data_IF_608242562131
#
_entry.id   IF_608242562131
#
_cell.length_a   1.000
_cell.length_b   1.000
_cell.length_c   1.000
_cell.angle_alpha   90.00
_cell.angle_beta   90.00
_cell.angle_gamma   90.00
#
_symmetry.space_group_name_H-M   'P 1'
#
loop_
_entity.id
_entity.type
_entity.pdbx_description
1 polymer ?
#
# COMPACT_ATOMS: atom_id res chain seq x y z
N UNK A 1 1.63 -44.23 -38.27
CA UNK A 1 0.87 -45.30 -38.27
C UNK A 1 -0.02 -45.12 -36.98
N UNK A 2 -1.14 -44.68 -37.23
CA UNK A 2 -1.68 -44.70 -37.68
C UNK A 2 -3.05 -45.98 -37.27
N UNK A 3 -4.14 -45.71 -36.41
CA UNK A 3 -5.47 -46.22 -35.87
C UNK A 3 -6.42 -45.48 -35.35
N UNK A 4 -7.24 -44.55 -35.81
CA UNK A 4 -8.57 -45.01 -36.49
C UNK A 4 -9.80 -45.04 -34.91
N UNK A 5 -10.22 -44.20 -34.46
CA UNK A 5 -11.80 -43.48 -35.38
C UNK A 5 -12.92 -44.42 -34.55
N UNK A 6 -13.40 -43.66 -34.34
CA UNK A 6 -15.62 -43.37 -34.00
C UNK A 6 -16.34 -45.20 -33.37
N UNK A 7 -16.75 -44.37 -32.85
CA UNK A 7 -18.32 -44.93 -32.80
C UNK A 7 -19.18 -43.92 -31.88
N UNK A 8 -19.99 -43.11 -32.08
CA UNK A 8 -20.87 -42.60 -31.86
C UNK A 8 -22.74 -43.24 -31.29
N UNK A 9 -22.74 -43.17 -29.86
CA UNK A 9 -24.03 -43.91 -29.87
C UNK A 9 -25.02 -42.69 -29.64
N UNK A 10 -26.19 -41.98 -30.36
CA UNK A 10 -26.83 -40.95 -29.84
C UNK A 10 -28.32 -41.64 -29.17
N UNK A 11 -28.60 -41.32 -28.15
CA UNK A 11 -30.17 -41.19 -28.06
C UNK A 11 -30.37 -41.67 -26.28
N UNK A 12 -31.89 -40.90 -25.37
CA UNK A 12 -32.35 -39.75 -26.11
C UNK A 12 -32.31 -38.85 -24.90
N UNK A 13 -33.04 -37.60 -24.83
CA UNK A 13 -33.51 -36.49 -23.66
C UNK A 13 -34.52 -36.84 -23.27
N UNK A 14 -34.43 -36.75 -21.54
CA UNK A 14 -35.58 -36.35 -21.03
C UNK A 14 -35.30 -36.61 -19.62
N UNK A 15 -34.83 -35.54 -19.17
CA UNK A 15 -34.03 -35.36 -17.24
C UNK A 15 -33.85 -34.32 -16.99
N UNK A 16 -35.28 -33.71 -16.17
CA UNK A 16 -35.44 -32.48 -15.92
C UNK A 16 -33.98 -31.97 -14.75
N UNK A 17 -33.66 -30.34 -15.29
CA UNK A 17 -32.40 -29.80 -14.79
C UNK A 17 -33.05 -29.15 -12.99
N UNK A 18 -33.05 -29.88 -12.11
CA UNK A 18 -33.51 -29.18 -10.63
C UNK A 18 -32.02 -28.14 -10.32
N UNK A 19 -31.90 -27.06 -10.03
CA UNK A 19 -30.55 -26.32 -9.63
C UNK A 19 -30.48 -26.96 -8.12
N UNK A 20 -29.71 -27.50 -7.64
CA UNK A 20 -29.25 -27.42 -6.28
C UNK A 20 -28.83 -25.92 -6.27
N UNK A 21 -29.38 -25.19 -5.33
CA UNK A 21 -28.89 -24.10 -4.90
C UNK A 21 -28.12 -24.16 -3.85
N UNK A 22 -26.81 -24.37 -4.22
CA UNK A 22 -25.68 -24.44 -3.09
C UNK A 22 -25.52 -23.02 -2.55
N UNK A 23 -25.95 -22.83 -0.95
CA UNK A 23 -26.26 -21.67 -0.13
C UNK A 23 -25.06 -21.33 0.34
N UNK A 24 -24.30 -20.17 -1.02
CA UNK A 24 -23.55 -19.42 -0.43
C UNK A 24 -23.79 -18.88 1.32
N UNK A 25 -23.41 -19.13 1.95
CA UNK A 25 -23.35 -18.01 2.71
C UNK A 25 -22.09 -16.53 2.84
N UNK A 26 -22.91 -16.00 2.24
CA UNK A 26 -22.26 -14.39 2.22
C UNK A 26 -22.24 -13.99 4.04
N UNK A 27 -21.02 -13.70 4.36
CA UNK A 27 -20.88 -12.98 5.43
C UNK A 27 -20.70 -11.69 5.58
N UNK A 28 -21.30 -11.04 5.69
CA UNK A 28 -21.70 -9.64 5.33
C UNK A 28 -20.51 -9.02 6.55
N UNK A 29 -19.04 -8.51 5.70
CA UNK A 29 -18.62 -7.64 6.58
C UNK A 29 -19.69 -6.16 6.71
N UNK A 30 -20.17 -5.78 7.68
CA UNK A 30 -20.78 -4.88 8.22
C UNK A 30 -19.78 -3.48 8.35
N UNK A 31 -19.89 -3.12 6.98
CA UNK A 31 -19.64 -1.76 7.23
C UNK A 31 -20.40 -0.73 7.58
N UNK A 32 -21.06 -0.54 9.09
CA UNK A 32 -21.68 -0.17 9.80
C UNK A 32 -21.82 1.86 9.36
N UNK A 33 -21.79 2.00 8.33
CA UNK A 33 -21.82 3.35 8.33
C UNK A 33 -23.46 3.60 8.43
N UNK A 34 -23.73 4.43 9.70
CA UNK A 34 -24.90 5.10 10.07
C UNK A 34 -25.27 6.47 9.37
N UNK A 35 -26.07 6.92 9.04
CA UNK A 35 -26.38 8.02 8.01
C UNK A 35 -26.71 8.85 9.71
N UNK A 36 -25.59 10.01 9.85
CA UNK A 36 -25.90 10.54 10.18
C UNK A 36 -26.88 11.80 10.71
N UNK A 37 -27.90 11.62 11.73
CA UNK A 37 -29.23 12.59 11.31
C UNK A 37 -28.35 13.69 11.92
N UNK A 38 -29.02 15.06 11.23
CA UNK A 38 -28.68 16.30 11.09
C UNK A 38 -29.70 17.11 12.48
N UNK A 39 -29.29 16.82 13.18
CA UNK A 39 -29.58 17.63 14.23
C UNK A 39 -28.92 19.25 14.05
N UNK A 40 -29.77 19.81 13.42
CA UNK A 40 -29.46 21.66 13.26
C UNK A 40 -29.24 22.55 14.62
N UNK A 41 -27.65 21.99 15.58
CA UNK A 41 -27.32 22.96 15.93
C UNK A 41 -26.58 23.95 15.74
N UNK A 42 -27.28 25.72 16.10
CA UNK A 42 -26.63 27.06 15.73
C UNK A 42 -25.14 26.85 16.44
N UNK A 43 -23.97 26.66 15.85
CA UNK A 43 -22.31 26.56 16.65
C UNK A 43 -21.27 25.88 16.00
N UNK A 44 -20.27 26.44 15.74
CA UNK A 44 -19.29 26.25 15.10
C UNK A 44 -18.95 24.93 14.77
N UNK A 45 -18.93 23.79 14.04
CA UNK A 45 -19.47 22.33 13.68
C UNK A 45 -17.49 22.45 13.92
N UNK A 46 -17.33 21.91 14.92
CA UNK A 46 -15.69 20.93 15.41
C UNK A 46 -15.81 20.27 14.42
N UNK A 47 -14.20 20.66 13.74
CA UNK A 47 -14.42 18.78 12.53
C UNK A 47 -14.01 17.53 13.89
N UNK A 48 -14.50 16.82 13.68
CA UNK A 48 -13.94 15.33 14.32
C UNK A 48 -14.78 14.48 13.14
N UNK A 49 -13.24 14.26 12.85
CA UNK A 49 -12.51 12.74 11.65
C UNK A 49 -13.10 11.70 12.60
N UNK A 50 -13.74 10.88 11.26
CA UNK A 50 -13.98 9.59 11.97
C UNK A 50 -13.35 8.61 13.01
N UNK A 51 -14.13 8.30 13.80
CA UNK A 51 -13.11 7.51 15.20
C UNK A 51 -13.39 6.35 15.18
N UNK A 52 -12.54 5.46 15.56
CA UNK A 52 -12.54 3.77 15.97
C UNK A 52 -13.42 4.19 16.96
N UNK A 53 -14.15 3.01 17.14
CA UNK A 53 -14.95 2.72 18.21
C UNK A 53 -14.77 1.73 19.22
N UNK A 54 -13.40 0.92 18.69
CA UNK A 54 -12.79 -0.12 19.64
C UNK A 54 -12.42 0.16 21.21
N UNK A 55 -12.67 -0.89 21.85
CA UNK A 55 -11.22 -0.66 23.46
C UNK A 55 -10.15 -1.00 22.78
N UNK A 56 -8.90 0.37 22.99
CA UNK A 56 -7.45 0.33 22.79
C UNK A 56 -6.92 -0.25 23.60
N UNK A 57 -6.01 -1.65 23.17
CA UNK A 57 -5.50 -2.65 23.68
C UNK A 57 -4.01 -2.11 23.30
N UNK A 58 -3.02 -1.60 24.42
CA UNK A 58 -1.52 -1.36 24.23
C UNK A 58 -0.47 -2.16 24.96
N UNK A 59 0.61 -2.46 24.95
CA UNK A 59 1.55 -2.72 25.15
C UNK A 59 1.19 -4.50 25.56
N UNK A 60 0.56 -5.17 24.37
CA UNK A 60 0.68 -6.56 24.87
C UNK A 60 1.69 -7.89 24.69
N UNK A 61 2.38 -7.23 24.58
CA UNK A 61 3.54 -8.05 24.41
C UNK A 61 4.48 -8.16 26.07
N UNK A 62 4.36 -9.11 26.72
CA UNK A 62 5.41 -9.45 27.88
C UNK A 62 6.68 -8.71 28.44
N UNK A 63 7.23 -7.85 29.19
CA UNK A 63 8.07 -6.97 29.13
C UNK A 63 9.25 -7.95 28.92
N UNK A 64 9.28 -9.05 29.39
CA UNK A 64 10.64 -10.11 29.28
C UNK A 64 10.72 -9.97 27.95
N UNK A 65 9.95 -10.54 26.62
CA UNK A 65 10.19 -10.30 25.01
C UNK A 65 11.26 -9.24 24.53
N UNK A 66 11.05 -7.98 25.09
CA UNK A 66 12.00 -6.90 24.82
C UNK A 66 13.58 -7.30 24.80
N UNK A 67 13.80 -7.64 25.46
CA UNK A 67 15.76 -8.68 25.66
C UNK A 67 16.01 -8.99 24.36
N UNK A 68 14.58 -9.72 23.84
CA UNK A 68 14.69 -10.44 22.31
C UNK A 68 15.14 -9.62 21.38
N UNK A 69 14.05 -8.63 21.16
CA UNK A 69 14.40 -7.44 20.33
C UNK A 69 15.98 -7.03 20.26
N UNK A 70 16.66 -6.78 21.71
CA UNK A 70 17.64 -5.59 21.88
C UNK A 70 19.10 -6.82 21.35
N UNK A 71 18.87 -8.38 22.02
CA UNK A 71 19.68 -9.76 21.71
C UNK A 71 19.75 -9.83 20.34
N UNK A 72 18.66 -9.34 19.03
CA UNK A 72 18.30 -9.32 18.00
C UNK A 72 19.17 -7.76 16.71
N UNK A 73 19.77 -7.24 17.97
CA UNK A 73 20.12 -6.08 17.07
C UNK A 73 21.35 -6.30 16.23
N UNK A 74 22.46 -7.25 16.64
CA UNK A 74 23.58 -7.86 15.16
C UNK A 74 23.04 -8.11 14.22
N UNK A 75 21.77 -9.18 14.50
CA UNK A 75 21.13 -10.23 13.50
C UNK A 75 20.46 -9.23 12.27
N UNK A 76 20.07 -8.00 13.20
CA UNK A 76 19.20 -6.98 11.80
C UNK A 76 20.23 -6.26 11.61
N UNK A 77 21.51 -5.35 11.83
CA UNK A 77 22.32 -4.94 11.55
C UNK A 77 22.67 -5.92 10.28
N UNK A 78 23.31 -6.88 10.40
CA UNK A 78 23.83 -7.89 9.25
C UNK A 78 23.03 -9.00 8.41
N UNK A 79 21.84 -8.47 8.45
CA UNK A 79 20.82 -8.96 7.84
C UNK A 79 19.43 -8.08 7.26
N UNK A 80 18.96 -7.49 8.31
CA UNK A 80 17.81 -6.39 8.07
C UNK A 80 18.32 -5.29 7.41
N UNK A 81 19.50 -4.62 7.82
CA UNK A 81 19.84 -3.67 6.96
C UNK A 81 20.09 -3.77 5.42
N UNK A 82 20.55 -5.15 5.70
CA UNK A 82 20.93 -5.28 3.85
C UNK A 82 19.81 -5.18 2.52
N UNK A 83 18.82 -5.63 3.14
CA UNK A 83 17.54 -5.26 2.40
C UNK A 83 17.40 -3.59 2.01
N UNK A 84 17.99 -2.81 2.56
CA UNK A 84 17.91 -1.22 2.06
C UNK A 84 18.70 -0.98 1.20
N UNK A 85 18.16 0.01 0.23
CA UNK A 85 19.12 0.41 -0.71
C UNK A 85 19.74 1.73 -0.61
N UNK A 86 21.30 1.38 -0.92
CA UNK A 86 21.72 3.28 -1.02
C UNK A 86 21.71 3.87 -1.59
N UNK A 87 21.38 5.21 -0.89
CA UNK A 87 20.37 6.00 -1.63
C UNK A 87 20.73 6.61 -3.40
N UNK A 88 22.30 6.31 -3.13
CA UNK A 88 22.96 6.67 -4.44
C UNK A 88 23.23 5.81 -5.63
N UNK A 89 22.29 4.72 -5.14
CA UNK A 89 21.49 3.37 -5.96
C UNK A 89 20.07 3.59 -6.17
N UNK A 90 19.65 4.21 -5.54
CA UNK A 90 18.01 4.31 -5.38
C UNK A 90 17.50 5.14 -6.56
N UNK A 91 16.63 4.66 -7.43
CA UNK A 91 15.82 5.52 -8.32
C UNK A 91 15.05 6.93 -7.48
N UNK A 92 15.22 7.99 -8.14
CA UNK A 92 14.16 8.92 -7.68
C UNK A 92 13.33 9.31 -8.41
N UNK A 93 11.90 10.08 -8.37
CA UNK A 93 10.53 10.22 -8.72
C UNK A 93 11.27 11.14 -9.87
N UNK A 94 12.13 12.23 -10.17
CA UNK A 94 12.82 12.89 -11.24
C UNK A 94 13.32 12.25 -12.59
N UNK A 95 13.61 10.74 -12.13
CA UNK A 95 14.09 9.80 -13.12
C UNK A 95 12.94 9.35 -13.95
N UNK A 96 11.72 9.61 -13.53
CA UNK A 96 9.89 9.20 -14.42
C UNK A 96 9.58 10.36 -14.98
N UNK A 97 9.60 11.36 -14.21
CA UNK A 97 8.60 12.20 -14.46
C UNK A 97 9.54 13.40 -15.88
N UNK A 98 8.40 14.10 -16.76
CA UNK A 98 9.07 15.26 -17.55
C UNK A 98 9.94 16.05 -16.50
N UNK A 99 11.17 16.69 -17.37
CA UNK A 99 12.45 17.26 -16.91
C UNK A 99 11.89 18.27 -16.87
N UNK A 100 11.90 19.17 -15.56
CA UNK A 100 11.30 20.49 -15.50
C UNK A 100 12.31 21.40 -16.12
N UNK A 101 13.70 21.31 -15.85
CA UNK A 101 15.07 21.87 -16.38
C UNK A 101 14.88 22.08 -18.00
N UNK A 102 14.32 20.89 -18.21
CA UNK A 102 14.42 20.59 -19.90
C UNK A 102 13.68 21.69 -21.02
N UNK A 103 14.39 22.15 -22.05
CA UNK A 103 13.58 22.97 -23.40
C UNK A 103 12.22 21.97 -24.07
N UNK A 104 12.68 20.83 -23.41
CA UNK A 104 11.73 19.77 -23.83
C UNK A 104 10.17 19.96 -22.90
N UNK A 105 10.56 20.19 -21.68
CA UNK A 105 9.56 19.95 -20.69
C UNK A 105 7.98 19.76 -20.72
N UNK A 106 8.00 20.82 -21.35
CA UNK A 106 6.12 21.13 -21.92
C UNK A 106 5.60 20.18 -22.95
N UNK A 107 6.50 19.68 -24.15
CA UNK A 107 6.17 18.55 -24.98
C UNK A 107 6.09 17.45 -24.05
N UNK A 108 6.94 16.99 -23.19
CA UNK A 108 6.83 15.83 -22.47
C UNK A 108 5.60 15.63 -21.50
N UNK A 109 5.46 16.66 -20.66
CA UNK A 109 3.98 16.91 -20.31
C UNK A 109 3.03 16.68 -21.03
N UNK A 110 3.00 17.19 -22.27
CA UNK A 110 2.34 17.24 -23.11
C UNK A 110 1.63 15.67 -23.46
N UNK A 111 3.06 15.30 -24.16
CA UNK A 111 2.90 13.58 -24.08
C UNK A 111 2.33 12.66 -22.58
N UNK A 112 2.59 12.91 -21.51
CA UNK A 112 2.09 12.30 -20.83
C UNK A 112 0.75 12.73 -20.89
N UNK A 113 0.15 13.65 -20.55
CA UNK A 113 -1.37 13.69 -20.80
C UNK A 113 -2.04 13.22 -21.99
N UNK A 114 -1.51 12.87 -22.76
CA UNK A 114 -2.09 12.35 -24.33
C UNK A 114 -2.17 10.57 -23.60
N UNK A 115 -0.93 10.31 -23.38
CA UNK A 115 -1.20 8.84 -23.06
C UNK A 115 -2.13 8.45 -22.27
N UNK A 116 -2.30 9.61 -20.88
CA UNK A 116 -3.56 9.83 -19.68
C UNK A 116 -4.69 9.84 -19.97
N UNK A 117 -4.85 9.91 -21.90
CA UNK A 117 -6.42 10.08 -21.97
C UNK A 117 -6.93 9.06 -22.60
N UNK A 118 -5.77 7.73 -22.80
CA UNK A 118 -6.39 6.33 -23.00
C UNK A 118 -6.87 5.49 -21.85
N UNK A 119 -6.12 5.77 -20.63
CA UNK A 119 -6.10 4.86 -19.32
C UNK A 119 -7.93 5.87 -18.93
N UNK A 120 -8.80 4.45 -18.05
CA UNK A 120 -10.30 4.83 -18.33
C UNK A 120 -10.29 5.47 -16.77
N UNK A 121 -11.79 5.55 -16.44
CA UNK A 121 -11.22 6.37 -14.94
C UNK A 121 -11.68 5.65 -13.77
N UNK A 122 -12.13 4.56 -13.90
CA UNK A 122 -11.58 3.05 -12.88
C UNK A 122 -9.92 2.69 -12.60
N UNK A 123 -9.16 2.53 -13.92
CA UNK A 123 -8.03 2.49 -13.83
C UNK A 123 -7.48 3.98 -12.52
N UNK A 124 -7.66 5.54 -12.75
CA UNK A 124 -7.44 6.73 -11.79
C UNK A 124 -8.01 6.16 -10.50
N UNK A 125 -9.29 5.51 -10.62
CA UNK A 125 -10.03 5.86 -9.10
C UNK A 125 -8.99 4.62 -8.05
N UNK A 126 -8.31 3.76 -8.98
CA UNK A 126 -7.53 2.46 -7.89
C UNK A 126 -6.10 3.17 -8.16
N UNK A 127 -5.74 3.96 -8.77
CA UNK A 127 -4.30 4.61 -8.96
C UNK A 127 -3.99 5.64 -7.89
N UNK A 128 -5.60 6.45 -7.61
CA UNK A 128 -5.72 7.46 -7.24
C UNK A 128 -5.92 7.03 -5.02
N UNK A 129 -6.16 6.06 -5.10
CA UNK A 129 -6.13 5.06 -4.04
C UNK A 129 -5.25 4.96 -3.50
N UNK A 130 -4.30 4.21 -4.39
CA UNK A 130 -2.58 3.60 -3.93
C UNK A 130 -2.09 5.15 -3.56
N UNK A 131 -2.34 5.66 -4.30
CA UNK A 131 -1.52 7.36 -4.16
C UNK A 131 -1.37 7.54 -2.80
N UNK A 132 -3.12 7.45 -2.50
CA UNK A 132 -3.45 8.73 -1.12
C UNK A 132 -2.90 7.74 0.19
N UNK A 133 -3.15 6.49 -0.18
CA UNK A 133 -2.20 5.34 0.90
C UNK A 133 -0.98 5.56 1.24
N UNK A 134 0.21 5.87 -0.19
CA UNK A 134 1.06 6.50 0.24
C UNK A 134 1.41 7.76 1.00
N UNK A 135 0.71 8.69 0.25
CA UNK A 135 1.46 9.95 1.13
C UNK A 135 0.47 9.77 2.40
N UNK A 136 0.37 8.95 3.11
CA UNK A 136 -0.33 8.36 4.65
C UNK A 136 1.03 7.73 5.41
N UNK A 137 2.36 7.87 4.89
CA UNK A 137 3.18 7.69 5.30
C UNK A 137 3.72 8.30 6.66
N UNK A 138 3.11 9.84 7.08
CA UNK A 138 3.66 9.84 8.62
C UNK A 138 3.21 8.50 9.85
N UNK A 139 1.63 8.26 9.46
CA UNK A 139 0.98 7.41 9.91
C UNK A 139 2.25 6.09 10.73
N UNK A 140 2.73 5.57 9.23
CA UNK A 140 3.38 4.39 9.43
C UNK A 140 4.28 4.52 9.97
N UNK A 141 5.32 5.14 9.61
CA UNK A 141 6.06 5.52 10.46
C UNK A 141 6.18 5.64 11.73
N UNK A 142 4.67 6.24 12.41
CA UNK A 142 4.51 6.32 13.84
C UNK A 142 3.72 5.33 14.33
N UNK A 143 3.23 4.21 13.48
CA UNK A 143 3.16 3.13 14.45
C UNK A 143 4.43 1.74 14.14
N UNK A 144 5.10 1.75 13.33
CA UNK A 144 6.39 1.35 13.25
C UNK A 144 7.18 2.13 14.67
N UNK A 145 6.98 3.20 14.91
CA UNK A 145 7.52 4.17 16.48
C UNK A 145 6.83 3.52 17.39
N UNK A 146 5.42 3.12 17.52
CA UNK A 146 4.89 2.64 18.51
C UNK A 146 5.38 1.17 19.12
N UNK A 147 5.78 0.48 18.33
CA UNK A 147 6.20 -0.83 18.47
C UNK A 147 7.52 -0.90 19.95
N UNK A 148 7.34 -1.72 20.84
CA UNK A 148 7.99 -1.80 21.67
C UNK A 148 8.97 -2.58 21.74
N UNK A 149 10.50 -2.56 21.87
CA UNK A 149 11.77 -2.65 21.49
C UNK A 149 12.56 -2.49 20.41
N UNK A 150 11.34 -2.18 19.40
CA UNK A 150 11.93 -1.35 18.11
C UNK A 150 12.00 0.06 17.87
N UNK A 151 11.30 0.77 18.13
CA UNK A 151 11.04 2.42 18.26
C UNK A 151 12.07 3.14 18.26
N UNK A 152 12.07 4.06 17.99
CA UNK A 152 13.15 4.77 17.59
C UNK A 152 12.58 6.11 19.08
N UNK A 153 13.93 5.98 19.75
CA UNK A 153 13.58 6.70 21.29
C UNK A 153 14.05 8.12 20.67
N UNK A 154 15.08 8.45 20.00
CA UNK A 154 15.47 10.18 19.75
C UNK A 154 15.15 10.43 18.53
N UNK A 155 14.04 10.21 17.61
CA UNK A 155 14.53 10.32 16.44
C UNK A 155 15.58 9.94 15.66
N UNK A 156 16.70 10.36 15.86
CA UNK A 156 18.11 9.21 15.40
C UNK A 156 18.77 8.12 16.58
N UNK A 157 18.21 7.35 16.59
CA UNK A 157 18.70 6.18 17.44
C UNK A 157 19.38 5.51 16.59
N UNK A 158 20.72 5.05 17.21
CA UNK A 158 21.38 3.91 16.32
C UNK A 158 21.30 2.89 15.80
N UNK A 159 20.31 2.30 16.66
CA UNK A 159 20.24 1.30 16.40
C UNK A 159 19.05 0.56 15.37
N UNK A 160 19.68 -0.52 14.62
CA UNK A 160 19.40 -1.29 13.40
C UNK A 160 18.11 -0.78 13.31
N UNK A 161 17.01 -1.11 14.24
CA UNK A 161 15.38 -0.78 14.33
C UNK A 161 15.04 0.31 14.14
N UNK A 162 15.80 1.37 14.64
CA UNK A 162 15.56 2.80 14.51
C UNK A 162 15.79 3.14 12.87
N UNK A 163 17.33 2.77 12.73
CA UNK A 163 18.04 2.84 11.21
C UNK A 163 16.97 2.41 10.08
N UNK A 164 16.38 1.06 10.56
CA UNK A 164 15.56 1.01 9.24
C UNK A 164 13.99 1.47 8.83
N UNK A 165 13.73 1.54 10.32
CA UNK A 165 12.72 2.45 10.68
C UNK A 165 12.58 3.85 9.50
N UNK A 166 13.99 4.75 10.30
CA UNK A 166 14.29 5.81 9.11
C UNK A 166 14.54 5.35 7.32
N UNK A 167 15.03 4.82 7.14
CA UNK A 167 15.53 4.34 5.94
C UNK A 167 14.17 3.42 4.84
N UNK A 168 13.58 2.75 5.80
CA UNK A 168 12.07 2.21 5.17
C UNK A 168 11.04 3.23 4.78
N UNK A 169 11.54 4.24 5.94
CA UNK A 169 10.70 5.52 5.74
C UNK A 169 11.16 6.60 4.26
N UNK A 170 12.30 6.73 4.09
CA UNK A 170 13.03 7.51 2.88
C UNK A 170 12.53 6.89 1.44
N UNK A 171 12.79 5.43 1.68
CA UNK A 171 12.53 4.70 0.71
C UNK A 171 10.72 4.91 0.49
N UNK A 172 9.66 4.71 1.21
CA UNK A 172 8.46 4.47 0.74
C UNK A 172 8.04 6.55 0.39
N UNK A 173 8.84 7.18 0.98
CA UNK A 173 8.45 8.70 0.75
C UNK A 173 8.37 9.02 -1.08
N UNK A 174 9.47 8.41 -1.57
CA UNK A 174 9.53 8.73 -3.14
C UNK A 174 8.54 8.19 -3.82
N UNK A 175 7.47 7.11 -3.17
CA UNK A 175 6.38 6.15 -3.79
C UNK A 175 5.21 7.21 -3.56
N UNK A 176 4.91 8.01 -2.92
CA UNK A 176 3.83 8.93 -2.61
C UNK A 176 4.32 9.74 -3.76
N UNK A 177 4.84 10.55 -3.90
CA UNK A 177 6.11 11.79 -4.59
C UNK A 177 6.02 11.57 -5.80
N UNK A 178 5.99 10.55 -6.33
CA UNK A 178 5.96 10.23 -7.73
C UNK A 178 4.65 9.87 -8.09
N UNK A 179 3.81 9.36 -7.75
CA UNK A 179 2.41 9.31 -7.75
C UNK A 179 1.67 10.49 -7.80
N UNK A 180 2.05 11.12 -6.71
CA UNK A 180 1.25 12.61 -6.95
C UNK A 180 1.50 13.62 -7.82
N UNK A 181 3.17 13.30 -8.11
CA UNK A 181 3.36 14.81 -9.59
C UNK A 181 2.79 14.21 -10.76
N UNK A 182 2.49 12.27 -11.13
CA UNK A 182 2.27 12.03 -11.93
C UNK A 182 0.78 12.25 -12.02
N UNK A 183 -0.15 11.80 -11.23
CA UNK A 183 -1.87 12.47 -11.23
C UNK A 183 -2.08 14.00 -11.27
N UNK A 184 -0.90 14.74 -10.70
CA UNK A 184 -1.27 15.96 -10.87
C UNK A 184 -0.74 16.40 -12.09
N UNK A 185 0.00 15.99 -12.74
CA UNK A 185 0.41 15.87 -14.49
C UNK A 185 -0.47 15.71 -15.41
N UNK A 186 -1.02 14.69 -15.17
CA UNK A 186 -2.18 13.61 -15.93
C UNK A 186 -3.16 14.65 -16.46
N UNK A 187 -3.66 15.34 -15.34
CA UNK A 187 -5.48 16.41 -16.02
C UNK A 187 -6.06 15.34 -16.17
N UNK A 188 -6.18 14.22 -15.00
CA UNK A 188 -7.21 13.27 -15.51
C UNK A 188 -7.98 13.17 -13.86
N UNK A 189 -7.50 14.00 -12.62
CA UNK A 189 -8.46 13.67 -11.94
C UNK A 189 -7.98 15.49 -10.58
N UNK A 190 -9.28 15.26 -9.84
CA UNK A 190 -9.32 16.53 -9.22
C UNK A 190 -8.53 16.46 -8.18
N UNK A 191 -7.21 17.23 -8.03
CA UNK A 191 -6.09 17.13 -6.65
C UNK A 191 -6.96 17.46 -5.83
N UNK A 192 -7.49 18.40 -5.64
CA UNK A 192 -8.13 19.17 -4.03
C UNK A 192 -9.02 18.79 -3.71
N UNK A 193 -9.60 17.40 -4.24
CA UNK A 193 -10.62 16.58 -3.64
C UNK A 193 -9.16 15.13 -2.79
N UNK A 194 -8.61 15.05 -3.50
CA UNK A 194 -7.59 14.13 -3.45
C UNK A 194 -6.58 14.52 -2.15
N UNK A 195 -6.28 16.04 -2.13
CA UNK A 195 -5.23 16.20 -1.33
C UNK A 195 -6.00 16.85 0.36
N UNK A 196 -7.27 17.33 -0.32
CA UNK A 196 -7.98 17.13 0.99
C UNK A 196 -8.39 15.54 1.98
N UNK A 197 -8.60 14.52 0.91
CA UNK A 197 -8.39 12.87 1.22
C UNK A 197 -7.56 12.42 2.06
N UNK A 198 -6.20 12.87 1.83
CA UNK A 198 -5.05 12.76 2.42
C UNK A 198 -5.24 13.43 3.48
N UNK A 199 -5.56 14.56 3.58
CA UNK A 199 -5.68 15.37 4.98
C UNK A 199 -6.60 14.76 6.36
N UNK A 200 -7.51 14.37 5.63
CA UNK A 200 -8.85 13.93 6.36
C UNK A 200 -7.92 12.29 7.16
N UNK A 201 -7.06 11.83 6.05
CA UNK A 201 -6.82 10.00 6.42
C UNK A 201 -5.58 10.62 7.50
N UNK A 202 -4.92 11.48 7.28
CA UNK A 202 -3.60 11.93 8.54
C UNK A 202 -4.15 11.93 9.62
N UNK A 203 -5.15 12.90 9.21
CA UNK A 203 -5.98 13.41 10.78
C UNK A 203 -6.26 12.41 11.27
N UNK A 204 -6.79 11.71 10.82
CA UNK A 204 -7.81 10.11 11.60
C UNK A 204 -6.77 9.33 11.84
N UNK A 205 -5.90 9.26 11.21
CA UNK A 205 -4.67 8.04 11.52
C UNK A 205 -5.31 6.92 11.13
N UNK A 206 -4.41 6.03 11.75
CA UNK A 206 -4.85 4.06 11.47
C UNK A 206 -5.18 3.61 12.83
N UNK A 207 -5.63 2.47 13.60
CA UNK A 207 -5.34 1.88 14.49
C UNK A 207 -5.39 0.32 13.66
N UNK A 208 -4.08 -0.37 13.64
CA UNK A 208 -3.44 -1.68 12.92
C UNK A 208 -4.11 -3.03 14.16
N UNK A 209 -4.64 -2.45 15.14
CA UNK A 209 -4.75 -3.17 16.32
C UNK A 209 -2.86 -4.20 16.90
N UNK A 210 -1.90 -3.58 16.37
CA UNK A 210 -0.62 -4.24 16.47
C UNK A 210 -0.52 -3.95 18.00
N UNK A 211 -1.03 -3.14 19.00
CA UNK A 211 -1.13 -3.17 20.71
C UNK A 211 0.50 -3.02 21.30
N UNK A 212 1.24 -2.04 19.99
CA UNK A 212 2.41 -2.36 20.59
C UNK A 212 3.40 -3.14 20.26
N UNK A 213 3.24 -4.14 19.75
CA UNK A 213 3.67 -5.84 20.28
C UNK A 213 4.45 -5.87 18.49
N UNK A 214 5.78 -6.02 18.51
CA UNK A 214 6.62 -5.83 16.96
C UNK A 214 6.20 -7.21 16.69
N UNK A 215 5.78 -8.27 17.41
CA UNK A 215 5.11 -9.77 16.39
C UNK A 215 4.35 -9.14 15.79
N UNK A 216 3.01 -8.76 16.33
CA UNK A 216 1.49 -8.19 15.81
C UNK A 216 2.38 -7.06 14.02
N UNK A 217 3.27 -6.24 14.73
CA UNK A 217 3.55 -5.17 13.94
C UNK A 217 4.08 -6.13 12.50
N UNK A 218 5.44 -6.98 13.03
CA UNK A 218 5.80 -7.52 11.50
C UNK A 218 5.07 -8.47 11.16
N UNK A 219 4.17 -9.16 11.41
CA UNK A 219 3.36 -9.93 10.78
C UNK A 219 2.26 -8.95 9.75
N UNK A 220 1.51 -7.89 10.57
CA UNK A 220 1.09 -6.91 9.97
C UNK A 220 1.80 -6.17 8.22
N UNK A 221 3.11 -5.71 8.94
CA UNK A 221 4.04 -5.37 7.95
C UNK A 221 4.47 -6.55 6.39
N UNK A 222 4.60 -7.40 7.08
CA UNK A 222 4.47 -8.55 5.92
C UNK A 222 3.75 -8.95 5.41
N UNK A 223 2.30 -8.39 5.58
CA UNK A 223 1.26 -8.59 4.52
C UNK A 223 0.92 -7.81 4.36
N UNK A 224 1.26 -6.08 4.50
CA UNK A 224 0.66 -4.84 4.02
C UNK A 224 1.45 -4.88 2.43
N UNK A 225 3.13 -5.17 3.28
CA UNK A 225 4.23 -5.23 1.61
C UNK A 225 3.89 -5.54 0.30
N UNK A 226 3.53 -7.06 1.25
CA UNK A 226 2.94 -8.33 0.24
C UNK A 226 1.25 -7.41 -0.61
N UNK A 227 0.47 -7.02 0.09
CA UNK A 227 -0.84 -6.43 -0.42
C UNK A 227 -0.24 -5.28 -1.44
N UNK A 228 0.51 -4.54 -1.12
CA UNK A 228 0.93 -2.69 -1.73
C UNK A 228 1.88 -3.53 -3.37
N UNK A 229 2.84 -4.83 -2.90
CA UNK A 229 3.35 -5.78 -4.20
C UNK A 229 2.70 -5.55 -5.00
N UNK A 230 1.50 -6.35 -4.67
CA UNK A 230 0.59 -7.11 -5.93
C UNK A 230 -0.36 -5.60 -6.35
N UNK A 231 -0.77 -4.67 -5.55
CA UNK A 231 -1.61 -4.19 -5.94
C UNK A 231 -0.69 -2.80 -7.64
N UNK A 232 0.58 -2.51 -6.68
CA UNK A 232 1.24 -1.55 -7.91
C UNK A 232 1.80 -2.76 -8.94
N UNK A 233 2.24 -4.03 -8.62
CA UNK A 233 2.14 -5.07 -10.15
C UNK A 233 1.42 -5.33 -10.91
N UNK A 234 -0.12 -5.17 -10.55
CA UNK A 234 -0.94 -5.13 -11.04
C UNK A 234 -1.58 -4.33 -12.06
N UNK A 235 -1.48 -2.89 -11.23
CA UNK A 235 -1.67 -1.54 -11.78
C UNK A 235 -0.75 -1.11 -12.89
N UNK A 236 0.53 -1.66 -13.11
CA UNK A 236 1.81 -1.28 -13.73
C UNK A 236 1.49 -2.40 -14.78
N UNK A 237 1.07 -4.00 -15.07
CA UNK A 237 0.32 -4.38 -15.92
C UNK A 237 -0.61 -3.41 -16.54
N UNK A 238 -1.72 -3.48 -15.81
CA UNK A 238 -3.14 -2.47 -16.81
C UNK A 238 -2.63 -1.78 -17.22
N UNK A 239 -1.57 -0.68 -16.73
CA UNK A 239 -1.09 0.73 -17.20
C UNK A 239 -0.29 0.38 -18.80
N UNK A 240 0.51 -1.11 -18.95
CA UNK A 240 1.23 -1.90 -20.25
C UNK A 240 -0.24 -2.09 -20.97
N UNK A 241 -0.77 -3.01 -20.63
CA UNK A 241 -2.01 -3.04 -21.77
C UNK A 241 -2.89 -1.95 -21.96
N UNK A 242 -3.15 -1.28 -21.67
CA UNK A 242 -3.64 0.31 -21.90
C UNK A 242 -2.63 1.27 -22.52
N UNK A 243 -1.34 0.79 -23.01
CA UNK A 243 -0.57 1.49 -23.53
C UNK A 243 0.55 2.65 -23.03
N UNK A 244 0.60 2.98 -21.76
CA UNK A 244 0.96 3.78 -20.97
C UNK A 244 2.22 2.85 -20.21
N UNK A 245 3.56 2.96 -21.05
CA UNK A 245 4.58 2.17 -20.64
C UNK A 245 5.38 2.35 -19.77
N UNK A 246 5.31 4.08 -19.47
CA UNK A 246 6.08 4.87 -18.64
C UNK A 246 4.98 4.74 -17.24
N UNK A 247 4.20 4.79 -17.30
CA UNK A 247 3.33 4.16 -16.37
C UNK A 247 3.39 3.38 -15.55
N UNK A 248 3.98 2.09 -16.23
CA UNK A 248 3.77 1.10 -16.34
C UNK A 248 5.66 0.40 -15.34
N UNK A 249 6.08 1.43 -15.79
CA UNK A 249 7.36 1.28 -15.14
C UNK A 249 7.54 2.37 -13.94
N UNK A 250 6.59 3.45 -13.74
CA UNK A 250 6.14 3.78 -12.21
C UNK A 250 5.89 3.04 -11.21
N UNK A 251 4.98 2.23 -11.61
CA UNK A 251 4.12 1.32 -10.74
C UNK A 251 5.23 -0.09 -10.52
N UNK A 252 5.39 -0.48 -11.42
CA UNK A 252 6.51 -1.88 -11.59
C UNK A 252 7.99 -0.87 -10.73
N UNK A 253 8.31 -0.16 -10.97
CA UNK A 253 9.32 0.24 -9.95
C UNK A 253 9.04 0.48 -8.18
N UNK A 254 8.31 0.83 -8.09
CA UNK A 254 7.50 1.24 -6.58
C UNK A 254 7.43 -0.19 -6.00
N UNK A 255 6.27 -1.20 -6.75
CA UNK A 255 6.45 -3.09 -7.06
C UNK A 255 7.59 -3.68 -6.33
N UNK A 256 8.67 -3.14 -6.54
CA UNK A 256 9.83 -3.31 -6.47
C UNK A 256 10.62 -3.30 -5.38
N UNK A 257 10.03 -1.95 -4.81
CA UNK A 257 10.57 -2.04 -3.57
C UNK A 257 9.62 -2.22 -2.51
N UNK A 258 8.40 -2.48 -2.56
CA UNK A 258 7.83 -3.41 -2.09
C UNK A 258 8.01 -4.59 -1.59
N UNK A 259 8.58 -5.61 -2.56
CA UNK A 259 8.85 -6.76 -2.80
C UNK A 259 10.33 -7.16 -1.39
N UNK A 260 11.26 -5.55 -1.87
CA UNK A 260 12.32 -5.89 -0.84
C UNK A 260 11.79 -5.82 0.92
N UNK A 261 11.21 -5.10 0.82
CA UNK A 261 10.36 -4.80 2.02
C UNK A 261 9.57 -6.10 2.54
N UNK A 262 8.55 -6.84 1.76
CA UNK A 262 8.22 -7.61 1.99
C UNK A 262 9.15 -8.81 2.23
N UNK A 263 10.26 -8.70 1.90
CA UNK A 263 11.11 -9.86 1.96
C UNK A 263 11.70 -9.85 3.60
N UNK A 264 12.41 -8.49 3.50
CA UNK A 264 12.94 -8.21 5.34
C UNK A 264 12.09 -8.38 6.47
N UNK A 265 10.63 -7.91 6.35
CA UNK A 265 10.00 -8.30 7.21
C UNK A 265 9.54 -9.72 7.36
N UNK A 266 9.50 -10.78 6.45
CA UNK A 266 9.08 -11.72 6.20
C UNK A 266 10.16 -12.32 7.32
N UNK A 267 11.50 -12.04 6.73
CA UNK A 267 13.09 -12.07 7.51
C UNK A 267 12.74 -12.13 8.96
N UNK A 268 12.51 -11.24 9.41
CA UNK A 268 12.14 -10.55 10.65
C UNK A 268 10.50 -11.80 11.30
N UNK A 269 9.73 -12.04 10.98
CA UNK A 269 9.08 -12.95 11.53
C UNK A 269 9.64 -14.53 11.09
N UNK A 270 10.13 -14.53 10.04
CA UNK A 270 10.65 -16.43 10.07
C UNK A 270 11.88 -16.30 11.45
N UNK A 271 12.30 -15.32 11.71
CA UNK A 271 13.52 -15.26 13.22
C UNK A 271 12.89 -15.24 13.92
N UNK A 272 11.73 -14.87 15.08
CA UNK A 272 10.68 -14.46 15.48
C UNK A 272 9.96 -15.74 16.68
#
# INVERSE_FOLDING_TARGET
MAMAMNRIVVLPSSYAYRPHQARVSRSPIASSIRSATTEVTNGRKLYIPPREVHVQVKHSMPPQKLEIFKSLEGWADETLLTYLKPVEKSWQPTDFLPEAESEGFYDQVKELRERCKELPDEYFVVLVGDMITEEALPTYQTMLNTLDGVRDETGASPTPWAVWTRAWTAEENRHGDLLNKYLYLSGRVDMRQIEKTIQYLIGSGMDPKTENNPYLGFIYTSFQERATFISHGNTARHAKDLGDLKLAQICGTIAADEKRHETAYTKIVEKL
#
